data_IF_966102286381
#
_entry.id   IF_966102286381
#
_cell.length_a   1.000
_cell.length_b   1.000
_cell.length_c   1.000
_cell.angle_alpha   90.00
_cell.angle_beta   90.00
_cell.angle_gamma   90.00
#
_symmetry.space_group_name_H-M   'P 1'
#
loop_
_entity.id
_entity.type
_entity.pdbx_description
1 polymer ?
#
# COMPACT_ATOMS: atom_id res chain seq x y z
N UNK A 1 21.29 -23.97 -16.90
CA UNK A 1 20.86 -22.04 -17.00
C UNK A 1 19.89 -21.43 -16.41
N UNK A 2 19.72 -21.22 -14.92
CA UNK A 2 18.16 -21.02 -14.37
C UNK A 2 17.73 -20.01 -15.47
N UNK A 3 16.23 -19.92 -15.68
CA UNK A 3 15.72 -18.94 -16.32
C UNK A 3 15.19 -17.86 -15.60
N UNK A 4 16.08 -17.00 -15.06
CA UNK A 4 16.11 -15.93 -14.17
C UNK A 4 15.25 -14.77 -14.64
N UNK A 5 13.47 -15.23 -14.71
CA UNK A 5 13.00 -14.02 -14.81
C UNK A 5 13.21 -13.42 -13.79
N UNK A 6 12.96 -12.03 -13.83
CA UNK A 6 12.85 -11.02 -12.72
C UNK A 6 12.12 -11.41 -11.61
N UNK A 7 12.27 -11.71 -10.39
CA UNK A 7 11.61 -12.05 -9.37
C UNK A 7 10.28 -11.75 -8.78
N UNK A 8 10.08 -9.87 -8.92
CA UNK A 8 8.99 -8.86 -8.44
C UNK A 8 8.13 -8.41 -9.54
N UNK A 9 6.47 -9.08 -8.87
CA UNK A 9 5.61 -8.53 -9.52
C UNK A 9 4.95 -7.11 -8.48
N UNK A 10 5.02 -6.35 -9.07
CA UNK A 10 4.42 -4.94 -8.56
C UNK A 10 2.85 -4.86 -8.42
N UNK A 11 2.33 -4.98 -6.97
CA UNK A 11 0.79 -4.83 -7.55
C UNK A 11 0.34 -2.84 -6.73
N UNK A 12 -1.08 -2.65 -7.42
CA UNK A 12 -0.69 -1.53 -7.11
C UNK A 12 -2.43 -0.96 -7.33
N UNK A 13 -3.29 -0.82 -6.06
CA UNK A 13 -4.43 -0.48 -5.99
C UNK A 13 -4.94 0.93 -6.52
N UNK A 14 -5.75 0.73 -7.66
CA UNK A 14 -5.92 2.54 -7.88
C UNK A 14 -7.50 3.10 -7.55
N UNK A 15 -7.96 4.32 -7.69
CA UNK A 15 -9.37 4.55 -7.98
C UNK A 15 -8.85 5.94 -7.91
N UNK A 16 -9.12 6.40 -9.37
CA UNK A 16 -8.99 8.24 -9.67
C UNK A 16 -7.56 8.38 -9.03
N UNK A 17 -5.87 7.63 -9.71
CA UNK A 17 -4.99 7.88 -8.98
C UNK A 17 -4.26 8.37 -10.27
N UNK A 18 -4.38 8.48 -11.56
CA UNK A 18 -3.59 8.38 -12.66
C UNK A 18 -2.15 9.50 -12.13
N UNK A 19 -2.83 10.45 -11.78
CA UNK A 19 -1.58 11.96 -11.21
C UNK A 19 -0.72 11.55 -10.15
N UNK A 20 -1.14 10.61 -9.24
CA UNK A 20 -1.01 9.75 -7.83
C UNK A 20 0.42 9.10 -8.49
N UNK A 21 0.39 8.08 -9.23
CA UNK A 21 0.45 6.74 -9.97
C UNK A 21 1.88 7.26 -10.98
N UNK A 22 1.80 8.58 -11.60
CA UNK A 22 2.52 8.76 -12.66
C UNK A 22 4.02 8.87 -11.84
N UNK A 23 4.15 9.57 -10.93
CA UNK A 23 5.74 9.78 -9.86
C UNK A 23 6.46 8.45 -9.80
N UNK A 24 5.62 7.09 -9.70
CA UNK A 24 6.16 5.86 -9.09
C UNK A 24 6.40 4.50 -10.11
N UNK A 25 6.00 5.19 -11.56
CA UNK A 25 6.41 4.58 -13.01
C UNK A 25 7.69 4.62 -13.42
N UNK A 26 8.16 5.50 -12.86
CA UNK A 26 9.58 6.05 -13.63
C UNK A 26 10.52 5.02 -12.76
N UNK A 27 10.61 5.04 -11.35
CA UNK A 27 11.84 4.22 -10.31
C UNK A 27 10.89 2.11 -10.73
N UNK A 28 9.76 2.02 -11.12
CA UNK A 28 9.63 0.72 -11.00
C UNK A 28 10.31 0.43 -12.69
N UNK A 29 9.85 1.34 -13.90
CA UNK A 29 10.85 1.08 -15.03
C UNK A 29 11.87 0.84 -14.87
N UNK A 30 13.05 1.45 -14.45
CA UNK A 30 14.48 1.23 -13.60
C UNK A 30 14.44 -0.25 -13.20
N UNK A 31 13.67 -0.57 -12.16
CA UNK A 31 13.76 -2.01 -11.41
C UNK A 31 13.49 -2.98 -12.53
N UNK A 32 12.57 -2.29 -13.56
CA UNK A 32 12.28 -3.50 -15.15
C UNK A 32 13.44 -3.82 -15.79
N UNK A 33 14.06 -2.45 -16.01
CA UNK A 33 15.59 -2.80 -16.85
C UNK A 33 16.88 -3.17 -15.81
N UNK A 34 16.32 -3.07 -14.84
CA UNK A 34 17.63 -4.04 -13.80
C UNK A 34 17.36 -5.25 -13.84
N UNK A 35 16.01 -5.66 -14.07
CA UNK A 35 16.41 -7.25 -14.25
C UNK A 35 15.22 -7.45 -12.56
N UNK A 36 15.24 -6.62 -11.76
CA UNK A 36 14.94 -7.01 -10.48
C UNK A 36 12.78 -7.04 -10.34
N UNK A 37 11.95 -5.62 -11.39
CA UNK A 37 10.67 -5.79 -11.51
C UNK A 37 10.17 -7.39 -12.71
N UNK A 38 9.47 -7.61 -12.58
CA UNK A 38 8.93 -8.79 -13.83
C UNK A 38 7.25 -8.02 -14.31
N UNK A 39 6.67 -7.53 -13.80
CA UNK A 39 5.60 -6.97 -14.13
C UNK A 39 5.00 -5.58 -13.54
N UNK A 40 3.83 -4.46 -13.24
CA UNK A 40 3.62 -4.06 -12.67
C UNK A 40 1.92 -4.30 -13.17
N UNK A 41 1.51 -4.84 -11.79
CA UNK A 41 -0.12 -4.92 -11.97
C UNK A 41 -0.99 -3.45 -11.36
N UNK A 42 -1.71 -3.43 -11.98
CA UNK A 42 -2.20 -2.10 -11.54
C UNK A 42 -4.35 -2.76 -11.12
N UNK A 43 -4.46 -2.71 -10.35
CA UNK A 43 -5.95 -3.34 -9.80
C UNK A 43 -6.69 -2.19 -9.65
N UNK A 44 -7.43 -1.36 -10.30
CA UNK A 44 -8.56 -0.57 -10.35
C UNK A 44 -9.83 -0.92 -10.38
N UNK A 45 -10.14 -0.10 -9.11
CA UNK A 45 -11.52 -0.07 -8.85
C UNK A 45 -13.04 0.81 -9.57
N UNK A 46 -12.58 0.91 -10.65
CA UNK A 46 -13.49 1.72 -11.30
C UNK A 46 -13.08 3.09 -11.60
N UNK A 47 -11.81 3.36 -12.00
CA UNK A 47 -11.57 5.35 -12.05
C UNK A 47 -12.44 5.15 -13.20
N UNK A 48 -12.23 6.77 -13.05
CA UNK A 48 -13.35 7.85 -14.32
C UNK A 48 -11.94 8.43 -14.78
N UNK A 49 -10.88 8.09 -14.31
CA UNK A 49 -9.76 9.32 -14.87
C UNK A 49 -8.57 8.44 -15.91
N UNK A 50 -7.53 9.10 -16.70
CA UNK A 50 -7.05 8.02 -17.85
C UNK A 50 -6.14 6.76 -17.14
N UNK A 51 -5.79 6.25 -15.93
CA UNK A 51 -5.57 4.97 -15.53
C UNK A 51 -5.01 4.43 -16.78
N UNK A 52 -6.07 3.31 -16.86
CA UNK A 52 -6.47 2.54 -18.28
C UNK A 52 -5.08 2.74 -19.33
N UNK A 53 -5.32 4.05 -19.84
CA UNK A 53 -4.64 4.51 -21.02
C UNK A 53 -2.88 4.61 -20.18
N UNK A 54 -2.59 5.05 -19.01
CA UNK A 54 -1.54 5.33 -18.66
C UNK A 54 -0.88 4.11 -18.35
N UNK A 55 -1.66 2.76 -17.64
CA UNK A 55 -1.23 1.37 -17.30
C UNK A 55 -0.39 0.71 -18.96
N UNK A 56 -1.25 0.73 -19.84
CA UNK A 56 -1.19 0.56 -21.53
C UNK A 56 0.33 1.25 -22.05
N UNK A 57 0.21 2.96 -21.99
CA UNK A 57 1.11 3.32 -22.45
C UNK A 57 2.78 2.96 -21.87
N UNK A 58 2.67 2.38 -20.57
CA UNK A 58 3.93 1.86 -19.94
C UNK A 58 3.67 0.05 -19.95
N UNK A 59 3.08 -0.34 -20.80
CA UNK A 59 3.03 -2.03 -20.48
C UNK A 59 3.02 -2.26 -19.26
N UNK A 60 1.94 -1.97 -18.23
CA UNK A 60 1.59 -2.44 -17.06
C UNK A 60 0.18 -3.57 -17.04
N UNK A 61 0.28 -4.44 -16.64
CA UNK A 61 -0.93 -5.11 -16.52
C UNK A 61 -2.27 -4.86 -16.07
N UNK A 62 -3.14 -3.90 -16.32
CA UNK A 62 -4.20 -3.65 -16.07
C UNK A 62 -5.36 -4.43 -15.74
N UNK A 63 -5.98 -4.70 -14.51
CA UNK A 63 -7.19 -5.49 -13.97
C UNK A 63 -8.26 -4.69 -13.09
N UNK A 64 -9.17 -4.91 -13.90
CA UNK A 64 -10.39 -4.25 -13.51
C UNK A 64 -11.39 -5.07 -12.36
N UNK A 65 -11.44 -4.50 -11.33
CA UNK A 65 -11.87 -5.32 -9.57
C UNK A 65 -12.93 -4.48 -9.35
N UNK A 66 -13.79 -5.51 -8.54
CA UNK A 66 -15.13 -4.52 -7.59
C UNK A 66 -14.33 -3.28 -6.65
N UNK A 67 -15.25 -1.99 -6.62
CA UNK A 67 -14.48 -1.29 -5.79
C UNK A 67 -14.17 -1.72 -4.13
N UNK A 68 -13.08 -1.23 -4.11
CA UNK A 68 -12.94 -1.96 -2.47
C UNK A 68 -11.05 -2.25 -2.31
N UNK A 69 -10.77 -1.66 -1.94
CA UNK A 69 -8.69 -1.99 -1.30
C UNK A 69 -8.63 -3.36 -1.26
N UNK A 70 -9.43 -4.13 -0.21
CA UNK A 70 -9.25 -5.51 -0.10
C UNK A 70 -9.46 -5.98 -1.60
N UNK A 71 -10.89 -5.95 -2.09
CA UNK A 71 -10.96 -6.71 -3.19
C UNK A 71 -9.70 -6.17 -4.27
N UNK A 72 -9.30 -4.91 -4.81
CA UNK A 72 -8.27 -4.87 -5.69
C UNK A 72 -7.38 -5.22 -5.43
N UNK A 73 -6.68 -5.39 -4.25
CA UNK A 73 -5.69 -6.14 -3.89
C UNK A 73 -5.46 -7.48 -4.32
N UNK A 74 -6.80 -8.34 -3.55
CA UNK A 74 -6.95 -9.88 -3.81
C UNK A 74 -7.40 -9.98 -5.28
N UNK A 75 -7.84 -9.41 -6.57
CA UNK A 75 -7.25 -9.18 -7.71
C UNK A 75 -5.90 -9.02 -8.12
N UNK A 76 -5.68 -7.63 -8.13
CA UNK A 76 -4.39 -7.81 -8.32
C UNK A 76 -2.93 -8.60 -8.29
N UNK A 77 -3.32 -9.45 -6.70
CA UNK A 77 -2.30 -10.29 -6.56
C UNK A 77 -2.32 -11.29 -7.39
N UNK A 78 -3.60 -12.25 -7.52
CA UNK A 78 -4.44 -13.02 -7.89
C UNK A 78 -3.56 -13.29 -9.53
N UNK A 79 -3.88 -11.78 -10.13
CA UNK A 79 -3.02 -11.40 -11.79
C UNK A 79 -1.35 -11.58 -11.58
N UNK A 80 -1.09 -11.98 -10.51
CA UNK A 80 -0.01 -11.58 -10.57
C UNK A 80 1.31 -12.95 -10.56
N UNK A 81 2.21 -12.87 -11.53
CA UNK A 81 2.98 -14.28 -11.21
C UNK A 81 4.51 -14.20 -11.15
N UNK A 82 4.56 -13.32 -10.70
CA UNK A 82 6.19 -13.04 -9.81
C UNK A 82 6.07 -14.63 -8.49
N UNK A 83 7.07 -14.73 -8.36
CA UNK A 83 7.75 -15.42 -6.67
C UNK A 83 7.51 -14.54 -5.38
N UNK A 84 7.69 -13.27 -5.74
CA UNK A 84 7.76 -12.26 -4.58
C UNK A 84 6.69 -11.17 -5.36
N UNK A 85 5.80 -10.74 -4.18
CA UNK A 85 4.65 -9.57 -4.59
C UNK A 85 5.21 -8.41 -3.49
N UNK A 86 5.68 -7.65 -4.50
CA UNK A 86 5.48 -6.04 -3.37
C UNK A 86 3.95 -5.15 -3.46
N UNK A 87 3.43 -5.31 -2.65
CA UNK A 87 2.59 -4.03 -2.75
C UNK A 87 2.77 -2.59 -2.54
N UNK A 88 1.98 -1.94 -3.25
CA UNK A 88 2.23 -0.40 -2.87
C UNK A 88 0.83 0.75 -3.18
N UNK A 89 1.32 1.52 -2.29
CA UNK A 89 0.12 2.70 -2.99
C UNK A 89 0.58 3.34 -3.87
N UNK A 90 -0.35 3.90 -5.06
CA UNK A 90 -0.30 4.68 -6.00
C UNK A 90 0.41 6.20 -5.60
N UNK A 91 0.64 6.27 -4.84
CA UNK A 91 0.68 7.86 -3.89
C UNK A 91 2.34 7.70 -3.37
N UNK A 92 2.79 6.33 -3.58
CA UNK A 92 4.27 6.38 -3.10
C UNK A 92 5.19 6.68 -3.93
N UNK A 93 6.32 7.37 -3.25
CA UNK A 93 7.20 7.49 -3.59
C UNK A 93 8.50 6.69 -3.24
N UNK A 94 8.94 5.89 -4.45
CA UNK A 94 10.73 4.85 -3.74
C UNK A 94 11.42 5.68 -3.95
N UNK A 95 12.58 5.37 -3.10
CA UNK A 95 13.95 6.01 -2.47
C UNK A 95 14.82 5.19 -3.58
N UNK A 96 16.09 6.03 -4.24
CA UNK A 96 16.93 5.49 -4.90
C UNK A 96 17.52 4.21 -5.08
N UNK A 97 17.15 3.97 -3.36
CA UNK A 97 18.03 2.62 -3.37
C UNK A 97 17.22 1.61 -2.73
N UNK A 98 15.71 1.84 -2.98
CA UNK A 98 14.87 0.39 -3.62
C UNK A 98 14.65 -0.56 -3.76
N UNK A 99 15.62 -0.57 -4.50
CA UNK A 99 16.09 -1.44 -5.66
C UNK A 99 16.57 -2.15 -4.66
N UNK A 100 18.01 -1.98 -4.28
CA UNK A 100 19.18 -2.64 -3.48
C UNK A 100 18.42 -3.16 -2.24
N UNK A 101 17.78 -2.52 -1.34
CA UNK A 101 17.11 -2.83 -0.14
C UNK A 101 15.93 -4.03 -0.30
N UNK A 102 15.52 -3.92 -1.30
CA UNK A 102 14.39 -5.05 -1.63
C UNK A 102 15.38 -6.12 -2.23
N UNK A 103 16.40 -6.31 -3.18
CA UNK A 103 17.55 -7.08 -3.90
C UNK A 103 17.78 -8.36 -2.25
N UNK A 104 18.94 -7.29 -1.45
CA UNK A 104 18.69 -7.79 -0.85
C UNK A 104 18.23 -8.61 0.52
N UNK A 105 17.02 -8.40 0.30
CA UNK A 105 16.08 -8.90 1.40
C UNK A 105 15.16 -9.81 0.36
N UNK A 106 15.35 -10.28 -0.10
CA UNK A 106 14.86 -11.31 -1.18
C UNK A 106 15.98 -12.37 -0.97
N UNK A 107 17.34 -12.23 -1.55
CA UNK A 107 18.36 -13.03 -1.25
C UNK A 107 18.59 -13.40 -0.23
N UNK A 108 18.81 -12.45 0.96
CA UNK A 108 18.83 -12.97 2.63
C UNK A 108 18.31 -13.48 3.48
N UNK A 109 17.12 -13.36 2.86
CA UNK A 109 15.40 -13.56 3.76
C UNK A 109 14.08 -14.15 2.90
N UNK A 110 14.43 -14.97 2.31
CA UNK A 110 13.37 -15.53 1.48
C UNK A 110 12.35 -16.27 1.75
N UNK A 111 12.20 -16.32 2.99
CA UNK A 111 10.94 -16.94 3.81
C UNK A 111 10.07 -16.01 4.68
N UNK A 112 10.47 -14.60 4.27
CA UNK A 112 9.83 -13.47 5.30
C UNK A 112 9.79 -12.38 4.75
N UNK A 113 8.40 -11.95 4.77
CA UNK A 113 8.00 -10.60 4.45
C UNK A 113 9.00 -8.99 5.02
N UNK A 114 8.47 -8.44 3.95
CA UNK A 114 9.36 -7.02 4.60
C UNK A 114 8.27 -5.98 4.33
N UNK A 115 8.39 -4.44 5.02
CA UNK A 115 8.23 -3.36 4.86
C UNK A 115 9.08 -2.28 5.06
N UNK A 116 8.83 -0.96 4.09
CA UNK A 116 9.49 0.07 4.40
C UNK A 116 9.71 0.71 5.67
N UNK A 117 10.47 1.40 5.51
CA UNK A 117 10.08 2.52 6.47
C UNK A 117 9.25 3.59 6.13
N UNK A 118 8.48 4.31 6.52
CA UNK A 118 7.65 5.36 5.80
C UNK A 118 8.18 7.09 6.63
N UNK A 119 8.09 7.84 5.60
CA UNK A 119 7.98 9.11 5.63
C UNK A 119 6.84 9.71 5.19
N UNK A 120 6.93 11.02 5.40
CA UNK A 120 5.93 11.78 4.69
C UNK A 120 6.75 13.61 3.47
N UNK A 121 5.63 13.36 3.04
CA UNK A 121 6.39 14.60 1.65
C UNK A 121 6.19 16.01 2.27
N UNK A 122 6.57 15.80 3.65
CA UNK A 122 6.07 16.91 4.49
C UNK A 122 7.27 16.96 5.90
N UNK A 123 8.16 17.86 5.80
CA UNK A 123 8.93 17.41 7.15
C UNK A 123 8.99 18.42 8.03
N UNK A 124 7.66 18.98 8.66
CA UNK A 124 7.11 19.66 10.07
C UNK A 124 6.88 18.48 10.84
N UNK A 125 7.35 19.22 12.66
CA UNK A 125 7.13 18.42 13.45
C UNK A 125 6.21 17.50 13.77
N UNK A 126 5.32 17.71 13.12
CA UNK A 126 3.63 17.11 12.90
C UNK A 126 3.45 15.71 12.53
N UNK A 127 4.39 16.04 10.92
CA UNK A 127 4.61 14.81 10.30
C UNK A 127 6.05 13.81 10.54
N UNK A 128 6.83 14.41 11.73
CA UNK A 128 7.87 13.36 11.89
C UNK A 128 7.81 12.68 13.03
N UNK A 129 6.43 13.13 14.05
CA UNK A 129 6.31 12.90 14.93
C UNK A 129 5.11 11.51 14.47
N UNK A 130 4.17 11.76 13.58
CA UNK A 130 3.17 10.49 13.23
C UNK A 130 4.01 9.89 12.14
N UNK A 131 5.18 9.79 11.51
CA UNK A 131 5.98 9.15 10.83
C UNK A 131 6.75 8.05 11.61
N UNK A 132 6.98 8.95 13.18
CA UNK A 132 8.18 7.95 14.17
C UNK A 132 7.40 7.29 14.45
N UNK A 133 5.81 7.92 15.28
CA UNK A 133 5.22 6.62 15.75
C UNK A 133 4.71 5.65 14.78
N UNK A 134 4.32 5.85 13.67
CA UNK A 134 4.07 4.71 12.51
C UNK A 134 5.37 3.72 12.20
N UNK A 135 6.35 4.54 12.41
CA UNK A 135 7.80 3.23 11.94
C UNK A 135 7.73 2.39 13.59
N UNK A 136 7.71 3.36 14.82
CA UNK A 136 7.71 2.40 15.95
C UNK A 136 6.87 1.23 16.05
N UNK A 137 5.15 1.71 16.08
CA UNK A 137 4.52 1.04 15.69
C UNK A 137 4.75 -0.58 15.09
N UNK A 138 5.16 -0.14 13.89
CA UNK A 138 5.38 -1.58 13.25
C UNK A 138 6.53 -2.55 13.23
N UNK A 139 7.63 -1.58 14.04
CA UNK A 139 8.73 -2.18 14.57
C UNK A 139 8.27 -3.24 16.00
N UNK A 140 7.56 -2.48 16.41
CA UNK A 140 7.07 -2.65 18.31
C UNK A 140 5.96 -4.30 18.29
N UNK A 141 5.36 -3.68 17.56
CA UNK A 141 3.64 -4.39 17.02
C UNK A 141 3.86 -5.49 15.87
N UNK A 142 4.87 -5.02 14.97
CA UNK A 142 4.95 -5.73 13.62
C UNK A 142 3.76 -5.67 13.15
N UNK A 143 2.77 -4.23 13.17
CA UNK A 143 1.41 -3.59 12.23
C UNK A 143 2.20 -2.24 11.38
N UNK A 144 2.18 -3.25 10.18
CA UNK A 144 3.13 -1.93 9.30
C UNK A 144 1.18 -1.50 8.33
N UNK A 145 1.20 -0.12 7.76
CA UNK A 145 0.17 -0.10 7.14
C UNK A 145 0.60 -0.65 5.82
N UNK A 146 -0.31 -0.72 5.02
CA UNK A 146 -0.28 -0.62 3.24
C UNK A 146 0.48 0.60 2.65
N UNK A 147 0.49 2.02 3.93
CA UNK A 147 1.00 2.79 3.50
C UNK A 147 2.66 3.09 3.49
N UNK A 148 2.81 2.31 3.99
CA UNK A 148 4.75 1.27 4.43
C UNK A 148 4.91 0.19 3.03
N UNK A 149 4.01 0.05 1.98
CA UNK A 149 4.36 -0.96 1.63
C UNK A 149 4.52 -2.19 1.72
N UNK A 150 4.19 -3.77 0.89
CA UNK A 150 4.48 -5.03 1.70
C UNK A 150 5.19 -5.69 0.57
N UNK A 151 6.49 -5.88 0.87
CA UNK A 151 7.17 -7.35 0.03
C UNK A 151 6.94 -8.68 0.67
N UNK A 152 6.53 -9.62 0.01
CA UNK A 152 6.11 -10.38 0.72
C UNK A 152 6.42 -12.33 -0.90
N UNK A 153 7.24 -13.03 -0.23
CA UNK A 153 7.13 -14.18 -0.76
C UNK A 153 5.91 -14.59 -1.32
N UNK A 154 5.79 -15.04 -2.45
CA UNK A 154 4.33 -15.51 -2.76
C UNK A 154 3.58 -16.86 -1.84
N UNK A 155 4.57 -18.06 -1.76
CA UNK A 155 4.42 -19.19 -0.87
C UNK A 155 3.83 -18.44 0.80
N UNK A 156 3.99 -17.90 1.09
CA UNK A 156 4.03 -17.25 2.71
C UNK A 156 2.26 -16.43 2.34
N UNK A 157 2.54 -15.11 1.73
CA UNK A 157 1.06 -14.62 0.56
C UNK A 157 0.03 -16.01 0.78
N UNK A 158 0.46 -16.63 -0.09
CA UNK A 158 -0.64 -18.12 0.10
C UNK A 158 -0.91 -18.64 1.21
N UNK A 159 -0.14 -19.03 1.61
CA UNK A 159 -0.29 -19.63 3.34
C UNK A 159 -0.65 -18.50 4.42
N UNK A 160 -0.69 -17.45 3.92
CA UNK A 160 -1.57 -16.66 4.96
C UNK A 160 -2.89 -16.19 4.67
N UNK A 161 -3.53 -16.69 3.50
CA UNK A 161 -4.87 -16.86 3.11
C UNK A 161 -4.74 -15.27 1.85
N UNK A 162 -4.18 -14.76 1.56
CA UNK A 162 -3.94 -13.45 0.79
C UNK A 162 -4.80 -12.28 1.68
N UNK A 163 -4.75 -11.07 1.05
CA UNK A 163 -5.84 -9.98 1.08
C UNK A 163 -7.23 -10.66 1.17
N UNK A 164 -8.17 -10.18 2.45
CA UNK A 164 -9.13 -10.49 2.42
C UNK A 164 -10.24 -9.41 1.60
N UNK A 165 -11.22 -9.78 0.67
CA UNK A 165 -12.28 -8.83 0.45
C UNK A 165 -12.63 -8.25 1.01
N UNK A 166 -12.35 -6.86 1.93
CA UNK A 166 -12.96 -6.11 3.32
C UNK A 166 -13.14 -4.56 2.74
N UNK A 167 -13.80 -4.02 3.23
CA UNK A 167 -13.63 -2.69 2.72
C UNK A 167 -12.31 -1.82 2.95
N UNK A 168 -11.97 -2.08 4.43
CA UNK A 168 -11.27 -1.65 5.70
C UNK A 168 -10.70 -2.71 6.59
N UNK A 169 -8.80 -2.32 6.39
CA UNK A 169 -8.57 -3.47 7.12
C UNK A 169 -7.53 -4.34 6.66
N UNK A 170 -8.02 -4.46 5.23
CA UNK A 170 -7.03 -5.70 4.60
C UNK A 170 -6.06 -5.62 4.69
N UNK A 171 -4.86 -4.92 5.04
CA UNK A 171 -3.68 -4.73 5.58
C UNK A 171 -3.21 -5.19 6.95
N UNK A 172 -4.26 -4.83 7.86
CA UNK A 172 -4.16 -5.78 9.18
C UNK A 172 -4.54 -7.30 9.60
N UNK A 173 -5.41 -7.23 8.30
CA UNK A 173 -5.55 -8.55 8.30
C UNK A 173 -4.74 -9.64 8.23
N UNK A 174 -3.96 -9.36 6.93
CA UNK A 174 -2.81 -10.46 6.26
C UNK A 174 -1.89 -10.15 6.48
N UNK A 175 -1.00 -8.67 7.74
CA UNK A 175 -0.04 -8.27 8.26
C UNK A 175 -0.24 -9.67 9.94
N UNK A 176 -1.39 -9.70 10.30
CA UNK A 176 -1.57 -10.12 11.36
C UNK A 176 -1.65 -12.11 10.79
N UNK A 177 -1.76 -12.44 9.85
CA UNK A 177 -2.43 -13.65 9.22
C UNK A 177 -0.33 -13.96 9.00
N UNK A 178 -0.19 -12.81 8.13
CA UNK A 178 1.41 -13.28 7.83
C UNK A 178 2.49 -14.15 9.27
N UNK A 179 1.95 -13.32 10.43
CA UNK A 179 2.48 -13.15 11.57
C UNK A 179 1.78 -14.27 12.30
N UNK A 180 0.75 -14.91 12.15
CA UNK A 180 0.41 -16.72 12.53
C UNK A 180 1.11 -17.36 11.96
N UNK A 181 1.17 -17.10 10.33
CA UNK A 181 1.62 -18.31 9.86
C UNK A 181 3.00 -18.64 10.17
N UNK A 182 3.74 -17.54 10.30
CA UNK A 182 5.49 -17.60 10.42
C UNK A 182 6.16 -17.29 11.54
N UNK A 183 5.21 -16.46 12.50
CA UNK A 183 5.96 -15.92 13.21
C UNK A 183 6.43 -14.82 13.85
N UNK A 184 6.64 -14.13 14.65
CA UNK A 184 7.15 -12.55 14.61
C UNK A 184 8.54 -12.29 13.89
N UNK A 185 8.98 -13.41 13.62
CA UNK A 185 10.23 -13.00 12.62
C UNK A 185 9.81 -13.02 11.31
N UNK A 186 8.72 -13.35 10.89
CA UNK A 186 8.37 -13.05 9.51
C UNK A 186 8.08 -11.81 8.59
N UNK A 187 8.19 -11.05 9.50
CA UNK A 187 7.74 -9.54 8.92
C UNK A 187 9.36 -8.45 9.32
N UNK A 188 10.12 -7.99 8.29
CA UNK A 188 11.13 -7.59 8.74
C UNK A 188 11.47 -6.12 8.37
N UNK A 189 11.86 -4.91 8.88
CA UNK A 189 11.99 -3.70 8.53
C UNK A 189 13.18 -3.83 7.08
N UNK A 190 12.71 -2.80 5.98
CA UNK A 190 13.72 -2.54 5.25
C UNK A 190 14.63 -1.75 5.16
N UNK A 191 16.00 -1.80 4.75
CA UNK A 191 17.09 -0.43 5.46
C UNK A 191 16.94 0.69 5.14
N UNK A 192 15.62 1.10 4.02
CA UNK A 192 14.91 1.90 3.23
C UNK A 192 13.48 2.80 3.73
N UNK A 193 13.70 4.12 3.01
CA UNK A 193 12.37 4.45 3.30
C UNK A 193 11.54 5.09 2.25
N UNK A 194 10.74 4.80 2.18
CA UNK A 194 9.12 5.43 1.29
C UNK A 194 8.63 6.39 1.94
N UNK A 195 8.61 7.46 0.84
CA UNK A 195 7.17 8.81 1.02
C UNK A 195 6.30 8.89 0.48
N UNK A 196 4.95 9.06 1.52
CA UNK A 196 4.10 8.84 0.74
C UNK A 196 3.28 10.81 1.43
N UNK A 197 2.03 10.98 0.23
CA UNK A 197 1.71 11.78 0.83
C UNK A 197 1.20 12.32 2.18
N UNK A 198 1.63 13.39 2.65
CA UNK A 198 0.82 13.78 3.77
C UNK A 198 -0.13 14.88 3.31
N UNK A 199 -1.40 14.98 2.41
CA UNK A 199 -1.84 16.09 1.68
C UNK A 199 -3.46 15.61 2.32
N UNK A 200 -3.50 14.17 2.87
CA UNK A 200 -4.81 13.90 3.61
C UNK A 200 -4.36 14.42 5.30
N UNK A 201 -3.55 14.41 6.14
CA UNK A 201 -3.36 15.22 6.92
C UNK A 201 -2.92 16.43 7.29
N UNK A 202 -2.20 17.13 6.42
CA UNK A 202 -2.53 18.75 5.98
C UNK A 202 -3.95 19.01 5.74
N UNK A 203 -5.14 18.72 5.15
CA UNK A 203 -6.30 18.79 5.12
C UNK A 203 -7.41 18.55 6.37
N UNK A 204 -7.03 17.35 6.86
CA UNK A 204 -7.77 16.40 7.94
C UNK A 204 -7.17 17.39 9.22
N UNK A 205 -6.00 17.89 9.65
CA UNK A 205 -5.13 18.11 10.87
C UNK A 205 -4.39 16.90 11.14
N UNK A 206 -3.16 16.65 11.51
CA UNK A 206 -2.20 15.75 11.64
C UNK A 206 -2.79 14.84 13.43
N UNK A 207 -3.57 15.85 14.08
CA UNK A 207 -3.94 14.84 15.17
C UNK A 207 -4.89 14.34 15.12
N UNK A 208 -5.86 14.97 14.62
CA UNK A 208 -7.47 14.66 14.72
C UNK A 208 -7.16 13.21 13.61
N UNK A 209 -6.14 13.37 12.18
CA UNK A 209 -6.06 11.87 11.46
C UNK A 209 -5.70 11.17 12.13
N UNK A 210 -4.36 11.32 12.83
CA UNK A 210 -4.20 10.41 13.47
C UNK A 210 -4.78 9.70 14.82
N UNK A 211 -5.33 9.66 15.64
CA UNK A 211 -6.39 10.01 16.65
C UNK A 211 -7.65 8.86 15.71
N UNK A 212 -8.01 9.36 14.76
CA UNK A 212 -9.16 8.49 13.76
C UNK A 212 -8.56 7.47 13.40
N UNK A 213 -7.38 7.49 12.53
CA UNK A 213 -6.68 6.10 12.49
C UNK A 213 -6.40 4.84 13.80
N UNK A 214 -6.15 5.43 14.69
CA UNK A 214 -6.01 4.54 16.45
C UNK A 214 -7.33 4.14 16.43
N UNK A 215 -8.25 5.18 17.02
CA UNK A 215 -9.68 4.40 16.91
C UNK A 215 -10.71 3.57 15.95
N UNK A 216 -10.34 3.78 14.59
CA UNK A 216 -10.81 2.59 13.55
C UNK A 216 -9.78 1.40 13.96
N UNK A 217 -8.48 1.13 14.61
CA UNK A 217 -8.21 0.17 14.39
C UNK A 217 -8.29 -0.24 15.64
N UNK A 218 -8.65 0.42 16.76
CA UNK A 218 -9.04 -0.15 18.24
C UNK A 218 -10.77 -0.73 17.49
N UNK A 219 -11.64 0.03 16.94
CA UNK A 219 -12.77 -0.37 16.51
C UNK A 219 -12.80 -1.74 15.96
N UNK A 220 -11.76 -1.32 15.06
CA UNK A 220 -11.74 -3.12 14.19
C UNK A 220 -11.26 -4.31 15.32
N UNK A 221 -10.23 -4.38 16.05
CA UNK A 221 -9.60 -4.79 17.12
C UNK A 221 -11.14 -5.18 17.98
N UNK A 222 -12.05 -4.53 18.65
CA UNK A 222 -13.72 -4.90 19.16
C UNK A 222 -14.87 -5.53 18.53
N UNK A 223 -14.31 -5.78 17.30
CA UNK A 223 -15.50 -6.63 16.45
C UNK A 223 -15.84 -5.60 15.83
N UNK A 224 -15.69 -4.36 15.23
CA UNK A 224 -16.52 -3.74 14.26
C UNK A 224 -16.31 -4.22 13.11
N UNK A 225 -17.79 -3.93 12.57
CA UNK A 225 -18.10 -4.35 11.11
C UNK A 225 -17.20 -3.62 9.66
N UNK A 226 -16.46 -4.19 8.88
CA UNK A 226 -15.03 -3.69 8.01
C UNK A 226 -16.09 -2.41 6.84
N UNK A 227 -16.88 -2.57 6.56
CA UNK A 227 -18.30 -2.31 5.82
C UNK A 227 -18.39 -0.89 6.42
N UNK A 228 -19.13 -1.07 7.73
CA UNK A 228 -19.68 -0.07 9.27
C UNK A 228 -18.49 0.62 9.20
N UNK A 229 -17.49 0.52 9.28
CA UNK A 229 -15.94 1.13 9.23
C UNK A 229 -15.42 2.03 8.43
N UNK A 230 -15.76 1.55 7.13
CA UNK A 230 -15.46 2.24 5.69
C UNK A 230 -16.43 2.93 5.68
N UNK A 231 -17.98 3.05 5.74
CA UNK A 231 -18.71 4.33 5.73
C UNK A 231 -18.27 5.27 6.33
N UNK A 232 -18.08 4.91 7.97
CA UNK A 232 -17.75 6.39 8.73
C UNK A 232 -16.63 6.89 8.03
N UNK A 233 -15.29 6.02 7.81
CA UNK A 233 -13.91 6.71 7.38
C UNK A 233 -14.23 7.86 6.22
N UNK A 234 -14.99 7.29 5.25
CA UNK A 234 -15.42 7.85 3.94
C UNK A 234 -16.49 9.12 4.18
N UNK A 235 -17.40 9.06 4.72
CA UNK A 235 -18.59 9.75 4.85
C UNK A 235 -17.89 10.82 5.90
N UNK A 236 -16.66 10.80 6.47
CA UNK A 236 -16.65 12.40 6.83
C UNK A 236 -15.58 13.09 6.29
N UNK A 237 -14.86 12.34 4.92
CA UNK A 237 -14.31 12.81 4.34
C UNK A 237 -15.13 14.05 2.72
N UNK A 238 -16.46 13.49 3.13
CA UNK A 238 -17.26 14.57 2.16
C UNK A 238 -17.97 15.66 2.61
N UNK A 239 -18.17 15.98 3.82
CA UNK A 239 -18.71 16.79 4.43
C UNK A 239 -18.19 18.00 4.73
N UNK A 240 -17.32 18.73 4.02
CA UNK A 240 -17.14 20.09 4.04
C UNK A 240 -16.45 21.02 2.67
N UNK A 241 -17.38 19.72 1.84
CA UNK A 241 -16.71 20.18 -0.25
C UNK A 241 -18.08 21.04 -0.37
N UNK A 242 -19.40 20.93 0.10
CA UNK A 242 -20.50 21.58 -0.42
C UNK A 242 -20.98 22.69 0.74
N UNK A 243 -20.51 23.64 0.85
CA UNK A 243 -21.20 24.75 1.86
C UNK A 243 -20.95 25.98 0.84
N UNK A 244 -20.63 26.37 0.11
CA UNK A 244 -20.98 27.80 -0.57
C UNK A 244 -21.49 27.48 -2.22
N UNK A 245 -22.67 27.60 -2.43
CA UNK A 245 -23.40 28.18 -4.05
C UNK A 245 -24.73 28.44 -3.42
N UNK A 246 -25.35 29.28 -2.57
CA UNK A 246 -26.94 29.89 -2.85
C UNK A 246 -26.44 30.81 -2.43
N UNK A 247 -26.71 32.02 -3.04
CA UNK A 247 -27.24 33.40 -2.34
C UNK A 247 -26.94 34.35 -3.25
N UNK A 248 -27.78 34.99 -3.89
CA UNK A 248 -27.50 36.11 -4.72
C UNK A 248 -28.88 36.17 -6.44
N UNK A 249 -30.19 36.90 -6.21
CA UNK A 249 -30.81 37.45 -6.81
C UNK A 249 -30.42 38.03 -8.00
#
# INVERSE_FOLDING_TARGET
MSDARAPLSVVIPTLNAAASLAPLLAPLAEGAAAGLVREVVIADGGSDDDIAALAEGVGARFVAAPRGRGRQLSAGCAAAGGPWLLILHADTRLPADWQGAVADHIEHHGGAAAYFRLRFDDRSAPARFVAGWANLRSRLFGLPYGDQGLLVPRPLYDRAGGYPEIALMEDVVLVDAIRRTAGRGALRSLATTVETSAERYRRDGWVKRGARNLLTLLRWRLGADPEALAAAYEGRGRGLGQGQGRGGA
#
